data_IF_788832429078
#
_entry.id   IF_788832429078
#
_cell.length_a   1.000
_cell.length_b   1.000
_cell.length_c   1.000
_cell.angle_alpha   90.00
_cell.angle_beta   90.00
_cell.angle_gamma   90.00
#
_symmetry.space_group_name_H-M   'P 1'
#
loop_
_entity.id
_entity.type
_entity.pdbx_description
1 polymer ?
#
# COMPACT_ATOMS: atom_id res chain seq x y z
N UNK A 1 -0.78 -32.66 6.47
CA UNK A 1 -1.25 -31.85 6.77
C UNK A 1 -1.01 -30.76 7.83
N UNK A 2 -1.02 -31.70 9.05
CA UNK A 2 -0.76 -30.99 10.92
C UNK A 2 1.23 -30.91 10.87
N UNK A 3 1.63 -31.65 9.63
CA UNK A 3 3.28 -30.98 10.09
C UNK A 3 3.35 -29.79 9.18
N UNK A 4 2.62 -29.73 7.84
CA UNK A 4 2.78 -28.65 7.02
C UNK A 4 2.07 -27.29 7.71
N UNK A 5 1.07 -27.55 8.53
CA UNK A 5 0.50 -26.36 9.74
C UNK A 5 1.13 -26.04 10.18
N UNK A 6 1.80 -27.28 10.99
CA UNK A 6 2.93 -26.67 12.16
C UNK A 6 3.81 -25.38 11.46
N UNK A 7 4.52 -26.69 10.87
CA UNK A 7 5.81 -25.43 9.72
C UNK A 7 5.23 -24.54 9.58
N UNK A 8 4.19 -24.07 9.32
CA UNK A 8 3.58 -22.87 8.78
C UNK A 8 3.37 -21.61 9.87
N UNK A 9 3.39 -22.53 11.09
CA UNK A 9 3.07 -21.51 12.49
C UNK A 9 3.88 -21.52 12.66
N UNK A 10 5.05 -22.44 13.22
CA UNK A 10 6.35 -22.41 13.70
C UNK A 10 7.27 -21.06 12.57
N UNK A 11 7.04 -20.95 11.22
CA UNK A 11 7.93 -20.10 10.58
C UNK A 11 6.64 -18.56 10.54
N UNK A 12 5.79 -18.43 10.71
CA UNK A 12 4.95 -17.06 11.25
C UNK A 12 5.71 -16.90 12.43
N UNK A 13 5.42 -17.49 13.73
CA UNK A 13 5.82 -16.75 14.71
C UNK A 13 7.20 -16.08 14.84
N UNK A 14 8.78 -17.02 14.06
CA UNK A 14 10.29 -17.50 14.23
C UNK A 14 9.91 -15.58 13.16
N UNK A 15 9.13 -15.56 11.95
CA UNK A 15 9.00 -14.06 11.01
C UNK A 15 9.12 -13.11 11.88
N UNK A 16 8.20 -12.93 12.77
CA UNK A 16 7.50 -11.98 13.15
C UNK A 16 9.05 -11.62 14.53
N UNK A 17 9.26 -12.54 15.13
CA UNK A 17 10.44 -12.31 16.01
C UNK A 17 11.46 -12.08 15.70
N UNK A 18 11.66 -12.35 14.43
CA UNK A 18 12.94 -12.23 13.89
C UNK A 18 13.37 -10.58 12.58
N UNK A 19 12.34 -10.45 12.57
CA UNK A 19 11.72 -8.85 11.64
C UNK A 19 11.63 -8.00 13.21
N UNK A 20 10.92 -8.11 13.88
CA UNK A 20 11.03 -7.22 15.17
C UNK A 20 10.10 -5.55 14.99
N UNK A 21 10.52 -4.95 15.48
CA UNK A 21 10.06 -3.40 15.57
C UNK A 21 11.12 -2.93 14.56
N UNK A 22 10.73 -2.13 13.58
CA UNK A 22 11.79 -0.89 12.81
C UNK A 22 11.99 -0.63 13.49
N UNK A 23 13.12 0.23 12.81
CA UNK A 23 14.38 0.69 12.82
C UNK A 23 13.73 2.17 11.95
N UNK A 24 13.98 3.67 12.61
CA UNK A 24 14.04 4.66 11.65
C UNK A 24 14.81 4.15 10.32
N UNK A 25 15.99 3.85 10.13
CA UNK A 25 16.84 2.62 8.69
C UNK A 25 16.05 1.81 8.43
N UNK A 26 15.58 0.71 9.31
CA UNK A 26 14.84 -0.16 8.57
C UNK A 26 13.51 0.57 7.61
N UNK A 27 12.68 1.43 8.41
CA UNK A 27 11.42 2.10 7.69
C UNK A 27 12.07 2.63 6.45
N UNK A 28 13.20 2.96 6.37
CA UNK A 28 13.76 3.82 5.32
C UNK A 28 13.64 2.93 3.91
N UNK A 29 14.94 1.93 4.33
CA UNK A 29 15.02 1.02 3.13
C UNK A 29 13.82 -0.04 2.36
N UNK A 30 12.99 -0.37 3.67
CA UNK A 30 11.63 -0.67 3.12
C UNK A 30 10.35 0.01 2.43
N UNK A 31 10.86 1.16 2.74
CA UNK A 31 9.35 2.33 1.85
C UNK A 31 9.91 2.35 0.33
N UNK A 32 11.63 2.66 0.34
CA UNK A 32 11.84 2.63 -0.56
C UNK A 32 12.24 1.57 -1.12
N UNK A 33 12.52 0.55 -1.13
CA UNK A 33 12.11 -0.97 -2.08
C UNK A 33 10.66 -1.25 -1.96
N UNK A 34 9.58 -0.51 -1.26
CA UNK A 34 9.03 -0.97 -2.21
C UNK A 34 8.36 -0.25 -3.19
N UNK A 35 8.37 1.12 -2.84
CA UNK A 35 8.50 2.40 -4.22
C UNK A 35 9.19 1.91 -5.22
N UNK A 36 10.13 0.99 -5.06
CA UNK A 36 11.29 0.37 -6.66
C UNK A 36 10.41 -0.43 -7.21
N UNK A 37 9.51 -1.22 -6.02
CA UNK A 37 9.42 -2.46 -6.82
C UNK A 37 7.21 -1.99 -7.83
N UNK A 38 6.97 -1.10 -6.58
CA UNK A 38 4.99 -0.95 -6.81
C UNK A 38 5.28 0.42 -7.18
N UNK A 39 5.77 1.39 -7.22
CA UNK A 39 5.67 2.32 -6.80
C UNK A 39 6.00 3.26 -9.06
N UNK A 40 4.94 4.57 -8.84
CA UNK A 40 5.08 4.94 -10.57
C UNK A 40 5.93 6.28 -10.22
N UNK A 41 6.62 5.41 -11.54
CA UNK A 41 8.17 6.59 -11.99
C UNK A 41 8.35 7.20 -12.75
N UNK A 42 6.86 7.81 -12.80
CA UNK A 42 6.69 9.13 -13.89
C UNK A 42 6.47 10.31 -12.74
N UNK A 43 7.71 11.28 -12.89
CA UNK A 43 7.62 12.77 -12.53
C UNK A 43 6.26 13.19 -12.36
N UNK A 44 5.98 14.22 -10.76
CA UNK A 44 5.05 14.37 -10.78
C UNK A 44 4.12 14.29 -9.35
N UNK A 45 4.21 12.98 -9.23
CA UNK A 45 3.14 12.52 -8.34
C UNK A 45 3.47 11.21 -7.53
N UNK A 46 3.66 10.63 -5.89
CA UNK A 46 3.84 9.65 -5.27
C UNK A 46 2.94 9.12 -5.67
N UNK A 47 2.78 7.65 -6.32
CA UNK A 47 1.86 7.03 -6.71
C UNK A 47 1.98 5.42 -6.24
N UNK A 48 1.22 4.86 -5.24
CA UNK A 48 1.43 3.56 -4.91
C UNK A 48 0.21 2.65 -4.68
N UNK A 49 -0.01 1.22 -5.24
CA UNK A 49 -1.20 0.65 -5.28
C UNK A 49 -0.83 -1.17 -4.60
N UNK A 50 -1.72 -1.75 -4.10
CA UNK A 50 -1.67 -2.37 -3.56
C UNK A 50 -2.91 -3.37 -3.61
N UNK A 51 -3.09 -4.34 -3.07
CA UNK A 51 -4.29 -5.12 -2.50
C UNK A 51 -4.32 -5.86 -1.12
N UNK A 52 -3.08 -5.58 -0.60
CA UNK A 52 -2.75 -5.96 0.58
C UNK A 52 -2.93 -4.38 1.49
N UNK A 53 -3.91 -4.38 2.54
CA UNK A 53 -3.83 -3.11 3.48
C UNK A 53 -2.33 -2.96 3.95
N UNK A 54 -1.88 -3.77 4.46
CA UNK A 54 -0.47 -4.06 5.22
C UNK A 54 0.54 -3.28 4.73
N UNK A 55 0.62 -3.48 3.47
CA UNK A 55 1.73 -2.82 2.12
C UNK A 55 1.73 -1.55 2.03
N UNK A 56 0.46 -1.27 2.12
CA UNK A 56 0.08 -0.02 1.77
C UNK A 56 -0.47 0.94 2.88
N UNK A 57 -0.22 0.37 4.06
CA UNK A 57 0.17 0.93 5.80
C UNK A 57 1.45 0.79 5.76
N UNK A 58 2.48 0.31 5.25
CA UNK A 58 3.95 0.28 5.22
C UNK A 58 4.34 1.06 4.68
N UNK A 59 4.05 1.72 3.77
CA UNK A 59 4.39 2.82 2.73
C UNK A 59 3.85 3.85 3.45
N UNK A 60 2.25 4.15 3.79
CA UNK A 60 2.03 5.81 4.46
C UNK A 60 3.18 5.44 5.30
N UNK A 61 2.97 4.88 6.23
CA UNK A 61 4.25 4.93 7.67
C UNK A 61 5.56 6.04 6.73
N UNK A 62 6.22 5.18 5.76
CA UNK A 62 7.21 5.34 5.45
C UNK A 62 7.14 7.03 4.93
N UNK A 63 5.90 7.54 3.81
CA UNK A 63 5.77 8.27 3.92
C UNK A 63 5.76 9.47 4.59
N UNK A 64 4.85 9.24 5.55
CA UNK A 64 4.71 10.06 6.52
C UNK A 64 5.75 10.18 7.63
N UNK A 65 6.45 9.73 7.68
CA UNK A 65 7.52 9.42 8.86
C UNK A 65 9.17 10.33 8.25
N UNK A 66 8.91 10.10 6.93
CA UNK A 66 10.09 10.97 6.32
C UNK A 66 10.07 12.35 5.32
N UNK A 67 8.69 12.76 5.20
CA UNK A 67 8.39 13.45 4.62
C UNK A 67 7.30 14.64 5.31
N UNK A 68 7.82 15.99 4.77
CA UNK A 68 6.33 16.65 5.20
C UNK A 68 4.76 17.02 4.54
N UNK A 69 4.17 15.65 4.58
CA UNK A 69 3.08 15.37 4.07
C UNK A 69 1.95 16.59 4.30
N UNK A 70 1.06 16.97 3.35
CA UNK A 70 -0.12 18.05 3.60
C UNK A 70 -1.02 17.22 3.59
N UNK A 71 -1.47 16.15 4.67
CA UNK A 71 -2.50 14.87 5.09
C UNK A 71 -4.14 15.38 4.13
N UNK A 72 -4.28 16.94 3.67
CA UNK A 72 -5.40 17.35 3.23
C UNK A 72 -5.22 17.58 1.66
N UNK A 73 -3.97 17.04 0.79
CA UNK A 73 -3.67 16.74 -0.27
C UNK A 73 -3.37 14.73 -0.65
N UNK A 74 -3.55 14.13 0.17
CA UNK A 74 -3.43 12.76 -0.45
C UNK A 74 -4.76 12.07 -0.78
N UNK A 75 -4.81 11.33 -1.60
CA UNK A 75 -6.16 10.47 -2.49
C UNK A 75 -5.74 9.62 -2.57
N UNK A 76 -6.97 9.20 -2.38
CA UNK A 76 -7.22 7.31 -2.49
C UNK A 76 -7.97 7.26 -3.39
N UNK A 77 -7.84 5.52 -4.17
CA UNK A 77 -8.82 5.46 -5.04
C UNK A 77 -9.18 4.07 -5.10
N UNK A 78 -10.03 3.86 -5.35
CA UNK A 78 -10.62 2.50 -4.82
C UNK A 78 -10.84 1.41 -6.54
N UNK A 79 -10.28 0.14 -6.96
CA UNK A 79 -10.63 -0.14 -7.76
C UNK A 79 -11.46 -2.04 -7.12
N UNK A 80 -12.11 -1.57 -7.52
CA UNK A 80 -13.59 -2.58 -7.15
C UNK A 80 -14.12 -3.20 -8.20
N UNK A 81 -14.08 -4.55 -8.01
CA UNK A 81 -15.05 -5.02 -9.02
C UNK A 81 -16.45 -4.87 -8.83
N UNK A 82 -17.64 -4.90 -9.63
CA UNK A 82 -18.89 -4.90 -9.70
C UNK A 82 -19.36 -5.82 -8.77
N UNK A 83 -20.64 -5.59 -7.98
CA UNK A 83 -20.75 -6.88 -7.42
C UNK A 83 -20.24 -7.14 -5.91
N UNK A 84 -19.12 -6.16 -5.67
CA UNK A 84 -18.91 -5.86 -4.20
C UNK A 84 -19.06 -4.67 -3.45
N UNK A 85 -19.31 -4.88 -2.12
CA UNK A 85 -19.50 -3.69 -1.61
C UNK A 85 -18.63 -2.35 -1.40
N UNK A 86 -19.15 -1.66 -2.25
CA UNK A 86 -18.14 -0.37 -2.05
C UNK A 86 -18.02 0.55 -0.81
N UNK A 87 -18.99 0.97 0.28
CA UNK A 87 -19.52 1.50 1.41
C UNK A 87 -18.53 0.35 1.86
N UNK A 88 -18.32 -0.63 2.25
CA UNK A 88 -17.53 -1.83 3.31
C UNK A 88 -15.94 -1.73 2.77
N UNK A 89 -15.71 -1.84 1.70
CA UNK A 89 -14.52 -1.34 0.96
C UNK A 89 -13.90 -0.29 1.49
N UNK A 90 -14.92 0.50 1.03
CA UNK A 90 -14.25 2.11 1.35
C UNK A 90 -14.24 2.64 3.18
N UNK A 91 -15.37 1.64 3.89
CA UNK A 91 -14.87 2.22 5.34
C UNK A 91 -13.15 1.42 6.09
N UNK A 92 -12.86 0.24 5.18
CA UNK A 92 -12.02 -0.71 5.54
C UNK A 92 -10.86 0.23 5.31
N UNK A 93 -11.09 0.36 4.09
CA UNK A 93 -9.49 1.34 3.39
C UNK A 93 -9.73 2.39 3.70
N UNK A 94 -10.57 3.32 4.30
CA UNK A 94 -9.77 4.37 4.56
C UNK A 94 -9.29 4.36 6.42
N UNK A 95 -10.13 3.66 7.26
CA UNK A 95 -9.44 3.11 8.26
C UNK A 95 -7.56 2.99 8.52
N UNK A 96 -7.86 1.57 7.48
CA UNK A 96 -6.14 1.46 7.21
C UNK A 96 -5.79 2.03 6.66
N UNK A 97 -6.02 3.27 6.10
CA UNK A 97 -4.72 4.11 5.27
C UNK A 97 -4.71 5.18 5.89
N UNK A 98 -5.93 5.61 7.10
CA UNK A 98 -6.26 6.81 8.08
C UNK A 98 -6.44 8.29 7.00
N UNK A 99 -6.75 8.11 5.68
CA UNK A 99 -7.17 8.96 4.85
C UNK A 99 -8.71 9.07 4.98
N UNK A 100 -9.40 9.81 5.09
CA UNK A 100 -10.74 10.30 5.36
C UNK A 100 -11.58 9.77 4.16
N UNK A 101 -12.71 9.39 4.06
CA UNK A 101 -13.21 8.97 3.01
C UNK A 101 -13.88 10.25 1.54
N UNK A 102 -14.08 11.45 1.90
CA UNK A 102 -14.28 12.40 1.36
C UNK A 102 -12.97 12.22 0.29
N UNK A 103 -11.72 11.96 0.79
CA UNK A 103 -10.67 12.23 -0.12
C UNK A 103 -10.21 11.01 -0.66
N UNK A 104 -11.44 10.03 -0.65
CA UNK A 104 -11.18 9.08 -1.97
C UNK A 104 -12.09 9.47 -3.64
N UNK A 105 -11.32 9.27 -4.43
CA UNK A 105 -12.11 9.82 -5.50
C UNK A 105 -12.59 8.57 -5.89
N UNK A 106 -13.34 8.94 -7.15
CA UNK A 106 -14.42 7.91 -8.46
C UNK A 106 -13.71 6.93 -7.86
N UNK A 107 -14.60 5.36 -7.40
CA UNK A 107 -13.79 4.17 -7.80
C UNK A 107 -13.95 3.46 -9.21
N UNK A 108 -12.85 3.04 -9.42
CA UNK A 108 -13.17 1.85 -10.17
C UNK A 108 -13.55 0.81 -10.45
N UNK A 109 -14.90 0.59 -11.22
CA UNK A 109 -15.56 -0.56 -10.73
C UNK A 109 -15.43 -1.23 -12.65
N UNK A 110 -14.76 -2.18 -12.12
CA UNK A 110 -14.60 -3.53 -13.30
C UNK A 110 -15.91 -4.27 -13.60
N UNK A 111 -16.10 -5.00 -14.64
CA UNK A 111 -17.21 -5.84 -14.95
C UNK A 111 -16.35 -7.27 -14.14
N UNK A 112 -17.03 -8.31 -13.80
CA UNK A 112 -16.41 -9.19 -13.11
C UNK A 112 -16.01 -10.60 -14.83
N UNK A 113 -15.04 -11.07 -14.53
CA UNK A 113 -14.65 -11.41 -15.64
C UNK A 113 -15.16 -13.12 -15.00
N UNK A 114 -15.49 -13.78 -15.27
CA UNK A 114 -15.77 -15.35 -14.77
C UNK A 114 -14.20 -15.53 -14.95
N UNK A 115 -12.98 -15.61 -15.78
CA UNK A 115 -11.26 -15.83 -15.50
C UNK A 115 -11.22 -15.25 -13.63
N UNK A 116 -11.18 -14.47 -13.22
CA UNK A 116 -11.24 -13.38 -11.75
C UNK A 116 -11.95 -14.27 -10.82
N UNK A 117 -11.23 -14.79 -9.85
CA UNK A 117 -12.06 -15.40 -8.66
C UNK A 117 -12.62 -13.89 -7.46
N UNK A 118 -13.93 -14.19 -7.51
CA UNK A 118 -14.20 -13.16 -6.44
C UNK A 118 -13.73 -12.73 -5.09
N UNK A 119 -12.68 -14.27 -4.29
CA UNK A 119 -12.77 -14.41 -3.49
C UNK A 119 -11.22 -13.78 -3.22
N UNK A 120 -10.76 -13.56 -4.18
CA UNK A 120 -9.16 -13.43 -4.17
C UNK A 120 -8.69 -12.09 -3.77
N UNK A 121 -9.81 -11.13 -3.77
CA UNK A 121 -9.61 -9.71 -3.19
C UNK A 121 -11.12 -9.06 -3.25
N UNK A 122 -11.29 -9.69 -1.52
CA UNK A 122 -12.91 -8.92 -1.25
C UNK A 122 -13.29 -7.63 -1.04
N UNK A 123 -11.81 -7.02 -0.84
CA UNK A 123 -11.54 -5.11 -0.87
C UNK A 123 -11.28 -4.66 -1.99
N UNK A 124 -10.63 -5.37 -2.86
CA UNK A 124 -10.20 -4.54 -4.42
C UNK A 124 -8.70 -4.65 -3.93
N UNK A 125 -8.52 -3.47 -4.44
CA UNK A 125 -7.61 -2.68 -4.66
C UNK A 125 -7.32 -1.24 -4.27
N UNK A 126 -6.72 -0.58 -3.51
CA UNK A 126 -6.33 0.79 -3.33
C UNK A 126 -5.26 1.40 -3.56
N UNK A 127 -5.30 2.55 -4.39
CA UNK A 127 -4.41 3.59 -4.85
C UNK A 127 -4.32 4.34 -4.08
N UNK A 128 -2.83 5.20 -3.92
CA UNK A 128 -2.92 6.87 -3.15
C UNK A 128 -1.79 7.06 -3.94
N UNK A 129 -2.27 8.78 -3.81
CA UNK A 129 -1.82 9.42 -4.79
C UNK A 129 -1.28 10.75 -3.87
N UNK A 130 0.09 10.97 -4.26
CA UNK A 130 0.54 12.34 -3.44
C UNK A 130 0.94 12.70 -4.40
N UNK A 131 0.40 14.36 -4.93
CA UNK A 131 0.71 15.28 -6.03
C UNK A 131 1.84 16.12 -5.46
N UNK A 132 3.20 15.87 -5.49
CA UNK A 132 3.88 16.65 -5.61
C UNK A 132 5.48 15.94 -6.11
N UNK A 133 5.95 17.13 -6.58
CA UNK A 133 6.53 16.70 -7.48
C UNK A 133 8.13 16.37 -6.62
N UNK A 134 8.31 17.60 -6.00
CA UNK A 134 9.62 17.60 -4.53
C UNK A 134 9.62 16.34 -3.99
N UNK A 135 8.61 15.99 -3.72
CA UNK A 135 8.75 14.32 -2.60
C UNK A 135 8.66 13.33 -3.47
N UNK A 136 8.04 13.11 -4.85
CA UNK A 136 9.00 11.90 -5.67
C UNK A 136 10.08 12.15 -6.57
N UNK A 137 10.64 13.17 -6.38
CA UNK A 137 11.75 13.64 -6.78
C UNK A 137 12.53 13.04 -5.59
N UNK A 138 12.34 13.19 -4.69
CA UNK A 138 13.38 13.02 -3.05
C UNK A 138 13.45 11.10 -3.37
N UNK A 139 12.18 10.69 -3.53
CA UNK A 139 11.88 9.19 -3.03
C UNK A 139 12.92 8.43 -4.66
N UNK A 140 13.33 9.36 -5.70
CA UNK A 140 13.67 8.85 -6.52
C UNK A 140 14.81 8.74 -6.18
N UNK A 141 15.82 9.97 -5.76
CA UNK A 141 17.10 9.87 -4.92
C UNK A 141 17.52 8.91 -4.46
N UNK A 142 16.31 8.35 -3.67
CA UNK A 142 16.42 7.31 -2.27
C UNK A 142 16.45 6.10 -3.34
N UNK A 143 15.70 5.75 -4.12
CA UNK A 143 15.63 4.71 -5.06
C UNK A 143 17.21 4.46 -6.21
N UNK A 144 18.00 5.50 -6.49
CA UNK A 144 19.17 5.74 -6.79
C UNK A 144 20.23 5.12 -6.16
N UNK A 145 20.15 5.61 -4.49
CA UNK A 145 20.99 5.13 -3.92
C UNK A 145 20.96 3.98 -3.42
N UNK A 146 19.58 3.06 -3.19
CA UNK A 146 19.48 1.60 -3.00
C UNK A 146 19.98 0.77 -3.74
N UNK A 147 19.85 1.48 -5.30
CA UNK A 147 20.18 0.68 -6.53
C UNK A 147 21.09 0.49 -7.28
N UNK A 148 21.87 1.48 -6.58
CA UNK A 148 23.12 1.54 -7.32
C UNK A 148 24.33 0.61 -6.95
#
# INVERSE_FOLDING_TARGET
>A
AQRKQAEIDRLLAEGHERIGELSDRDLLIAGVALYAGEGAKTDGAVVFANSDPRMMRLFLRFLRHFFEIDETRLRGRLYLHQGLDLDAALRVWSAALDIPPDQFGKPYRAVPDASIRRTKHPLGCAYVKYSCSATHRAISGLMAGLLA
#
